data_IF_269904960515
#
_entry.id   IF_269904960515
#
_cell.length_a   1.000
_cell.length_b   1.000
_cell.length_c   1.000
_cell.angle_alpha   90.00
_cell.angle_beta   90.00
_cell.angle_gamma   90.00
#
_symmetry.space_group_name_H-M   'P 1'
#
loop_
_entity.id
_entity.type
_entity.pdbx_description
1 polymer ?
#
# COMPACT_ATOMS: atom_id res chain seq x y z
N UNK A 1 -26.08 66.03 -63.99
CA UNK A 1 -24.46 66.33 -63.43
C UNK A 1 -25.20 66.57 -61.44
N UNK A 2 -24.82 66.23 -60.61
CA UNK A 2 -23.58 65.24 -60.07
C UNK A 2 -24.62 64.52 -58.57
N UNK A 3 -24.32 63.52 -58.49
CA UNK A 3 -25.32 62.50 -57.55
C UNK A 3 -24.24 62.48 -56.03
N UNK A 4 -24.76 63.12 -55.17
CA UNK A 4 -24.04 63.40 -53.79
C UNK A 4 -24.40 62.00 -53.05
N UNK A 5 -23.05 61.30 -53.16
CA UNK A 5 -23.68 59.87 -51.97
C UNK A 5 -23.39 60.30 -50.59
N UNK A 6 -24.09 60.00 -50.15
CA UNK A 6 -24.13 60.27 -48.01
C UNK A 6 -23.43 58.62 -48.05
N UNK A 7 -22.43 58.87 -47.93
CA UNK A 7 -21.58 57.82 -47.02
C UNK A 7 -22.69 57.28 -45.28
N UNK A 8 -22.94 56.20 -45.52
CA UNK A 8 -23.71 55.05 -44.55
C UNK A 8 -22.68 54.49 -44.03
N UNK A 9 -22.22 54.77 -42.27
CA UNK A 9 -22.18 54.15 -41.30
C UNK A 9 -22.20 52.78 -40.85
N UNK A 10 -20.60 52.20 -40.72
CA UNK A 10 -20.99 50.60 -40.47
C UNK A 10 -19.71 50.22 -39.77
N UNK A 11 -20.08 50.27 -38.59
CA UNK A 11 -19.07 50.29 -37.51
C UNK A 11 -18.78 49.01 -36.97
N UNK A 12 -18.20 47.51 -37.00
CA UNK A 12 -18.07 46.22 -36.38
C UNK A 12 -18.20 46.35 -34.69
N UNK A 13 -19.39 46.19 -34.01
CA UNK A 13 -19.33 45.70 -32.79
C UNK A 13 -18.88 44.02 -32.44
N UNK A 14 -17.27 44.24 -32.13
CA UNK A 14 -16.77 42.86 -32.17
C UNK A 14 -17.38 42.37 -30.32
N UNK A 15 -17.89 41.94 -29.91
CA UNK A 15 -17.92 41.40 -28.90
C UNK A 15 -17.27 40.41 -28.17
N UNK A 16 -15.67 40.84 -27.72
CA UNK A 16 -15.31 39.93 -27.13
C UNK A 16 -15.51 38.88 -25.97
N UNK A 17 -15.89 37.55 -26.34
CA UNK A 17 -16.76 36.61 -25.45
C UNK A 17 -14.85 35.80 -24.84
N UNK A 18 -14.95 37.23 -23.22
CA UNK A 18 -13.64 36.47 -22.35
C UNK A 18 -13.98 35.35 -22.02
N UNK A 19 -13.74 33.80 -21.50
CA UNK A 19 -13.62 32.51 -21.82
C UNK A 19 -12.97 32.48 -20.14
N UNK A 20 -13.55 32.88 -19.00
CA UNK A 20 -13.54 32.34 -17.93
C UNK A 20 -13.42 31.17 -17.56
N UNK A 21 -11.74 30.72 -17.25
CA UNK A 21 -11.53 29.15 -17.61
C UNK A 21 -11.66 29.29 -15.52
N UNK A 22 -12.52 28.73 -15.17
CA UNK A 22 -12.54 28.64 -13.72
C UNK A 22 -11.22 27.54 -13.34
N UNK A 23 -10.27 28.20 -12.68
CA UNK A 23 -9.18 27.36 -12.15
C UNK A 23 -9.34 26.41 -11.35
N UNK A 24 -9.81 25.37 -11.24
CA UNK A 24 -10.27 24.58 -10.11
C UNK A 24 -8.86 24.03 -9.51
N UNK A 25 -8.27 24.57 -9.12
CA UNK A 25 -7.53 24.25 -7.70
C UNK A 25 -8.28 23.87 -6.50
N UNK A 26 -8.61 22.39 -6.40
CA UNK A 26 -9.00 21.84 -5.11
C UNK A 26 -7.59 22.17 -4.25
N UNK A 27 -8.34 22.14 -2.84
CA UNK A 27 -7.44 22.53 -1.74
C UNK A 27 -6.53 21.56 -1.75
N UNK A 28 -5.28 21.65 -1.61
CA UNK A 28 -4.22 20.38 -1.40
C UNK A 28 -4.39 19.71 -0.07
N UNK A 29 -4.79 18.46 -0.61
CA UNK A 29 -5.23 17.56 0.42
C UNK A 29 -4.12 17.26 1.36
N UNK A 30 -3.91 17.92 2.45
CA UNK A 30 -3.11 17.30 3.55
C UNK A 30 -3.12 16.23 3.49
N UNK A 31 -1.44 16.07 3.02
CA UNK A 31 -0.69 14.66 2.82
C UNK A 31 -0.68 14.18 4.41
N UNK A 32 -1.85 13.21 4.80
CA UNK A 32 -2.15 12.81 6.30
C UNK A 32 -1.06 11.87 6.39
N UNK A 33 -0.23 11.51 7.10
CA UNK A 33 0.97 11.06 7.83
C UNK A 33 0.04 9.70 8.64
N UNK A 34 0.65 8.66 7.75
CA UNK A 34 -0.09 7.16 8.44
C UNK A 34 1.14 6.88 9.66
N UNK A 35 0.73 6.94 10.69
CA UNK A 35 1.50 6.52 11.48
C UNK A 35 1.83 4.55 11.57
N UNK A 36 2.89 4.31 10.88
CA UNK A 36 3.44 3.51 10.52
C UNK A 36 4.85 2.48 10.81
N UNK A 37 4.80 1.91 10.67
CA UNK A 37 6.53 1.07 11.17
C UNK A 37 7.10 1.16 10.00
N UNK A 38 8.61 1.02 10.19
CA UNK A 38 9.53 1.17 9.16
C UNK A 38 9.44 0.41 7.95
N UNK A 39 9.09 0.48 6.79
CA UNK A 39 8.94 -0.87 5.74
C UNK A 39 10.39 -0.84 5.00
N UNK A 40 11.26 -0.35 5.59
CA UNK A 40 12.96 -0.75 5.22
C UNK A 40 13.04 -2.30 4.83
N UNK A 41 14.21 -2.64 4.14
CA UNK A 41 14.62 -3.99 4.14
C UNK A 41 15.18 -4.57 5.79
N UNK A 42 15.53 -3.61 6.36
CA UNK A 42 16.14 -4.17 8.05
C UNK A 42 15.09 -4.38 9.05
N UNK A 43 13.83 -3.60 8.45
CA UNK A 43 12.75 -3.63 9.91
C UNK A 43 11.75 -4.83 9.34
N UNK A 44 11.30 -4.58 7.76
CA UNK A 44 10.37 -5.45 7.05
C UNK A 44 10.38 -6.44 6.31
N UNK A 45 11.74 -6.72 6.04
CA UNK A 45 12.16 -8.32 4.79
C UNK A 45 11.41 -9.54 5.56
N UNK A 46 11.49 -9.75 6.46
CA UNK A 46 11.61 -11.02 7.49
C UNK A 46 10.11 -10.60 7.51
N UNK A 47 9.28 -9.51 7.94
CA UNK A 47 8.00 -9.82 8.24
C UNK A 47 7.28 -10.03 7.02
N UNK A 48 7.47 -9.16 5.60
CA UNK A 48 7.31 -9.61 4.30
C UNK A 48 7.57 -10.69 4.17
N UNK A 49 8.07 -11.65 4.52
CA UNK A 49 8.48 -13.20 3.82
C UNK A 49 7.07 -14.01 4.95
N UNK A 50 7.09 -13.80 6.19
CA UNK A 50 5.88 -14.31 7.11
C UNK A 50 4.50 -14.10 6.00
N UNK A 51 4.46 -12.59 6.14
CA UNK A 51 3.18 -12.64 4.84
C UNK A 51 2.90 -13.41 3.61
N UNK A 52 3.75 -13.22 2.82
CA UNK A 52 3.55 -13.48 1.98
C UNK A 52 3.43 -15.18 1.69
N UNK A 53 4.40 -15.69 2.71
CA UNK A 53 4.33 -17.61 3.21
C UNK A 53 2.83 -17.73 3.42
N UNK A 54 2.03 -17.06 4.25
CA UNK A 54 0.63 -17.44 4.45
C UNK A 54 -0.64 -16.67 3.62
N UNK A 55 0.12 -16.13 2.54
CA UNK A 55 -0.43 -15.40 1.90
C UNK A 55 -2.00 -15.35 0.85
N UNK A 56 -2.12 -16.92 0.63
CA UNK A 56 -3.10 -17.67 0.30
C UNK A 56 -4.50 -18.20 1.11
N UNK A 57 -4.01 -17.64 2.45
CA UNK A 57 -5.00 -17.58 3.78
C UNK A 57 -5.19 -16.16 3.71
N UNK A 58 -4.42 -15.49 3.63
CA UNK A 58 -4.74 -14.16 4.03
C UNK A 58 -5.26 -12.90 3.40
N UNK A 59 -6.00 -13.63 1.87
CA UNK A 59 -6.54 -13.21 0.85
C UNK A 59 -5.58 -11.76 0.13
N UNK A 60 -4.46 -11.91 0.20
CA UNK A 60 -3.91 -10.46 -0.07
C UNK A 60 -3.31 -10.22 -1.58
N UNK A 61 -4.46 -11.08 -2.52
CA UNK A 61 -4.13 -10.26 -4.12
C UNK A 61 -4.51 -9.30 -4.05
N UNK A 62 -5.14 -8.53 -3.42
CA UNK A 62 -6.45 -7.29 -3.35
C UNK A 62 -7.28 -6.64 -4.77
N UNK A 63 -8.27 -6.47 -3.98
CA UNK A 63 -9.48 -6.09 -4.84
C UNK A 63 -10.30 -4.89 -4.36
N UNK A 64 -11.31 -4.16 -5.04
CA UNK A 64 -11.89 -3.06 -4.59
C UNK A 64 -12.47 -2.73 -3.08
N UNK A 65 -12.77 -4.52 -2.43
CA UNK A 65 -13.43 -4.70 -1.16
C UNK A 65 -12.15 -5.32 -0.19
N UNK A 66 -10.78 -5.43 -0.91
CA UNK A 66 -9.87 -5.71 0.12
C UNK A 66 -8.76 -5.20 0.06
N UNK A 67 -8.75 -4.44 0.49
CA UNK A 67 -7.07 -3.66 -0.65
C UNK A 67 -5.79 -4.15 -0.06
N UNK A 68 -5.89 -5.18 0.42
CA UNK A 68 -4.16 -6.15 1.33
C UNK A 68 -3.54 -6.89 -0.24
N UNK A 69 -3.04 -6.08 -0.36
CA UNK A 69 -2.30 -6.71 -1.72
C UNK A 69 -0.29 -6.93 -1.59
N UNK A 70 0.05 -8.31 -1.54
CA UNK A 70 1.38 -8.42 -1.19
C UNK A 70 2.13 -9.35 -2.06
N UNK A 71 2.77 -8.66 -2.53
CA UNK A 71 3.82 -9.23 -3.65
C UNK A 71 5.07 -9.96 -2.98
N UNK A 72 5.73 -10.58 -3.55
CA UNK A 72 6.63 -11.53 -3.56
C UNK A 72 7.56 -12.19 -4.38
N UNK A 73 8.63 -13.21 -3.72
CA UNK A 73 9.32 -14.17 -3.74
C UNK A 73 8.14 -15.58 -4.31
N UNK A 74 7.54 -15.74 -3.46
CA UNK A 74 6.38 -17.05 -3.51
C UNK A 74 5.08 -16.40 -4.36
N UNK A 75 4.48 -15.70 -4.72
CA UNK A 75 3.43 -14.75 -4.86
C UNK A 75 3.67 -13.84 -6.16
N UNK A 76 2.51 -12.97 -5.92
CA UNK A 76 2.82 -11.41 -6.99
C UNK A 76 3.86 -11.09 -7.46
N UNK A 77 4.26 -10.68 -8.33
CA UNK A 77 5.39 -9.32 -8.13
C UNK A 77 4.91 -7.97 -8.89
N UNK A 78 5.53 -6.72 -8.10
CA UNK A 78 5.38 -5.91 -8.08
C UNK A 78 5.13 -5.33 -10.15
N UNK A 79 3.92 -5.09 -10.35
CA UNK A 79 3.93 -4.13 -11.59
C UNK A 79 5.41 -3.48 -12.21
N UNK A 80 6.34 -3.88 -12.73
CA UNK A 80 7.16 -2.80 -13.52
C UNK A 80 6.76 -1.84 -14.89
N UNK A 81 7.01 -1.07 -15.11
CA UNK A 81 7.08 -0.60 -16.33
C UNK A 81 7.56 -1.24 -17.58
N UNK A 82 7.43 -1.17 -18.65
CA UNK A 82 7.56 -1.56 -19.18
C UNK A 82 8.85 -1.10 -20.27
N UNK A 83 10.02 -1.24 -21.09
CA UNK A 83 11.36 0.04 -21.71
C UNK A 83 10.16 0.42 -22.91
N UNK A 84 10.99 1.52 -23.61
CA UNK A 84 10.57 1.93 -24.72
C UNK A 84 10.16 0.33 -26.38
N UNK A 85 10.88 -0.27 -25.86
CA UNK A 85 10.75 -1.75 -27.11
C UNK A 85 9.65 -2.74 -26.34
N UNK A 86 9.34 -2.41 -24.91
CA UNK A 86 8.18 -3.68 -24.47
C UNK A 86 8.82 -4.49 -23.75
N UNK A 87 9.94 -4.30 -23.27
CA UNK A 87 10.39 -5.60 -22.67
C UNK A 87 10.73 -5.22 -21.11
N UNK A 88 10.81 -6.21 -20.05
CA UNK A 88 10.98 -6.04 -18.80
C UNK A 88 12.07 -5.31 -18.40
N UNK A 89 12.66 -5.00 -17.36
CA UNK A 89 13.66 -4.76 -16.87
C UNK A 89 14.42 -6.22 -16.37
N UNK A 90 15.85 -6.10 -16.97
CA UNK A 90 16.61 -6.69 -16.77
C UNK A 90 16.59 -7.88 -15.32
N UNK A 91 16.26 -7.21 -14.12
CA UNK A 91 15.67 -7.74 -12.59
C UNK A 91 14.47 -7.78 -12.81
N UNK A 92 13.21 -7.58 -13.40
CA UNK A 92 12.15 -8.12 -13.45
C UNK A 92 11.71 -9.72 -13.27
N UNK A 93 13.01 -10.69 -13.70
CA UNK A 93 13.11 -11.93 -12.99
C UNK A 93 11.67 -13.03 -14.10
N UNK A 94 12.33 -12.88 -14.95
CA UNK A 94 11.19 -14.08 -16.26
C UNK A 94 10.32 -13.03 -17.28
N UNK A 95 10.15 -13.58 -18.31
CA UNK A 95 9.64 -13.07 -19.28
C UNK A 95 8.15 -13.23 -19.21
N UNK A 96 7.05 -12.62 -19.55
CA UNK A 96 5.84 -12.66 -19.77
C UNK A 96 4.85 -12.82 -20.44
N UNK A 97 4.66 -13.82 -21.60
CA UNK A 97 3.65 -14.15 -22.62
C UNK A 97 2.34 -13.55 -22.78
N UNK A 98 1.69 -13.13 -21.16
CA UNK A 98 0.06 -12.83 -21.35
C UNK A 98 -0.39 -11.86 -20.00
N UNK A 99 0.92 -11.30 -19.64
CA UNK A 99 0.45 -10.24 -18.56
C UNK A 99 1.94 -9.67 -18.17
N UNK A 100 1.57 -8.63 -19.41
CA UNK A 100 3.66 -8.17 -18.81
C UNK A 100 4.01 -7.42 -17.64
N UNK A 101 2.53 -6.48 -16.98
CA UNK A 101 3.31 -5.92 -16.00
C UNK A 101 2.71 -7.49 -14.70
N UNK A 102 2.49 -8.03 -14.76
CA UNK A 102 2.39 -9.25 -13.73
C UNK A 102 2.98 -10.65 -13.99
N UNK A 103 4.01 -10.75 -13.24
CA UNK A 103 4.90 -12.38 -13.09
C UNK A 103 4.72 -13.19 -11.80
N UNK A 104 4.44 -14.29 -12.07
CA UNK A 104 4.66 -15.26 -11.00
C UNK A 104 5.85 -14.94 -10.79
N UNK A 105 6.10 -15.23 -9.19
CA UNK A 105 7.53 -14.89 -8.42
C UNK A 105 8.69 -16.60 -8.85
N UNK A 106 9.77 -16.17 -8.02
CA UNK A 106 10.87 -17.15 -8.12
C UNK A 106 12.13 -16.39 -7.57
N UNK A 107 12.27 -14.84 -7.88
CA UNK A 107 13.15 -14.00 -7.45
C UNK A 107 13.20 -13.69 -6.16
N UNK A 108 14.42 -12.99 -5.42
CA UNK A 108 13.77 -13.23 -3.93
C UNK A 108 13.08 -10.79 -4.14
N UNK A 109 12.00 -11.04 -3.02
CA UNK A 109 11.26 -9.59 -2.56
C UNK A 109 12.00 -8.32 -2.59
N UNK A 110 12.06 -7.99 -3.87
CA UNK A 110 12.93 -6.46 -3.84
C UNK A 110 12.68 -5.32 -3.25
N UNK A 111 13.15 -4.76 -3.02
CA UNK A 111 13.33 -3.45 -2.00
C UNK A 111 11.71 -2.42 -2.33
N UNK A 112 11.01 -2.21 -3.47
CA UNK A 112 10.37 -1.35 -4.16
C UNK A 112 8.86 -2.62 -3.15
N UNK A 113 8.95 -3.97 -3.55
CA UNK A 113 8.13 -4.71 -2.96
C UNK A 113 7.90 -4.64 -1.43
N UNK A 114 9.08 -4.40 -0.62
CA UNK A 114 8.91 -4.69 0.71
C UNK A 114 8.10 -3.36 1.08
N UNK A 115 8.33 -2.55 0.58
CA UNK A 115 7.55 -1.12 0.70
C UNK A 115 6.80 -1.20 0.58
N UNK A 116 5.98 -1.30 -0.47
CA UNK A 116 4.66 -1.38 -1.27
C UNK A 116 4.04 -2.14 -0.26
N UNK A 117 4.04 -3.25 0.18
CA UNK A 117 3.76 -4.20 1.58
C UNK A 117 3.49 -3.81 2.62
N UNK A 118 4.72 -3.07 3.30
CA UNK A 118 4.15 -2.62 4.52
C UNK A 118 3.43 -1.03 4.26
N UNK A 119 3.06 -0.71 3.17
CA UNK A 119 1.88 0.36 2.53
C UNK A 119 0.97 -0.29 2.87
N UNK A 120 0.38 -1.47 2.01
CA UNK A 120 -0.53 -1.86 1.98
C UNK A 120 -1.19 -2.62 3.43
N UNK A 121 -0.05 -3.19 4.24
CA UNK A 121 -0.86 -3.34 5.85
C UNK A 121 -0.71 -2.48 6.28
N UNK A 122 -0.28 -1.36 6.05
CA UNK A 122 -0.56 0.15 6.89
C UNK A 122 -1.97 0.63 6.31
N UNK A 123 -1.73 0.23 5.45
CA UNK A 123 -3.63 1.01 4.24
C UNK A 123 -4.56 -0.01 4.24
N UNK A 124 -4.35 -1.15 4.97
CA UNK A 124 -5.46 -1.93 5.19
C UNK A 124 -6.65 -1.22 6.11
N UNK A 125 -6.18 -0.84 7.11
CA UNK A 125 -6.75 -0.27 8.49
C UNK A 125 -6.27 0.45 9.35
N UNK A 126 -5.84 1.68 8.55
CA UNK A 126 -5.30 3.01 8.70
C UNK A 126 -5.36 3.61 10.06
N UNK A 127 -6.66 3.71 10.98
CA UNK A 127 -7.28 4.20 11.76
C UNK A 127 -7.08 3.28 12.95
N UNK A 128 -7.32 2.16 12.33
CA UNK A 128 -6.69 0.52 13.62
C UNK A 128 -5.73 0.60 13.90
N UNK A 129 -4.84 0.51 13.07
CA UNK A 129 -3.27 0.43 12.80
C UNK A 129 -2.51 1.49 13.94
N UNK A 130 -3.15 2.59 13.83
CA UNK A 130 -3.05 4.35 15.04
C UNK A 130 -3.33 4.05 16.17
N UNK A 131 -4.65 3.55 16.17
CA UNK A 131 -4.91 3.34 17.39
C UNK A 131 -4.57 2.12 18.40
N UNK A 132 -4.15 1.39 17.59
CA UNK A 132 -3.28 0.48 18.22
C UNK A 132 -1.53 0.58 18.63
N UNK A 133 -1.22 1.58 17.76
CA UNK A 133 -0.03 2.13 17.68
C UNK A 133 0.21 2.55 19.36
N UNK A 134 -0.75 3.54 19.23
CA UNK A 134 -0.47 4.53 20.37
C UNK A 134 -1.48 4.13 21.48
N UNK A 135 -2.12 2.93 21.69
CA UNK A 135 -2.88 2.58 23.17
C UNK A 135 -1.26 1.40 23.50
N UNK A 136 -0.71 0.40 22.22
CA UNK A 136 0.49 -0.38 23.05
C UNK A 136 1.65 1.13 23.94
N UNK A 137 2.25 2.06 23.07
CA UNK A 137 2.96 3.25 23.62
C UNK A 137 2.28 3.43 24.92
N UNK A 138 1.49 3.78 25.35
CA UNK A 138 0.51 3.59 26.51
C UNK A 138 0.32 2.31 27.47
N UNK A 139 0.52 0.98 27.39
CA UNK A 139 -0.05 -0.02 27.97
C UNK A 139 1.31 -1.05 27.80
N UNK A 140 1.13 -1.84 28.47
CA UNK A 140 2.08 -3.04 28.54
C UNK A 140 2.44 -3.55 27.71
N UNK A 141 3.73 -4.00 26.70
CA UNK A 141 3.86 -4.52 25.69
C UNK A 141 3.55 -5.79 25.47
N UNK A 142 3.47 -6.54 26.69
CA UNK A 142 2.96 -7.95 26.80
C UNK A 142 1.59 -8.08 26.56
N UNK A 143 0.75 -7.21 26.82
CA UNK A 143 -0.58 -7.09 26.31
C UNK A 143 -0.91 -6.69 24.65
N UNK A 144 0.28 -6.44 23.43
CA UNK A 144 0.12 -5.88 22.26
C UNK A 144 0.01 -7.26 21.89
N UNK A 145 -0.02 -8.45 21.76
CA UNK A 145 -0.37 -9.63 21.01
C UNK A 145 -2.19 -9.83 21.39
N UNK A 146 -2.74 -9.36 22.54
CA UNK A 146 -4.00 -9.18 23.04
C UNK A 146 -4.91 -8.44 22.30
N UNK A 147 -4.22 -7.20 22.27
CA UNK A 147 -4.95 -6.10 21.61
C UNK A 147 -4.59 -5.78 20.00
N UNK A 148 -3.67 -6.41 19.73
CA UNK A 148 -3.58 -7.14 17.90
C UNK A 148 -4.71 -7.59 17.33
N UNK A 149 -5.53 -8.90 18.62
CA UNK A 149 -6.23 -9.70 18.11
C UNK A 149 -7.83 -8.78 18.56
N UNK A 150 -7.70 -7.74 18.97
CA UNK A 150 -8.77 -7.01 19.01
C UNK A 150 -9.24 -6.25 18.40
N UNK A 151 -8.03 -5.29 17.73
CA UNK A 151 -8.27 -4.46 16.47
C UNK A 151 -8.16 -4.30 15.28
N UNK A 152 -6.64 -5.25 14.90
CA UNK A 152 -6.79 -5.37 13.37
C UNK A 152 -6.93 -6.83 12.94
N UNK A 153 -7.70 -6.53 11.67
CA UNK A 153 -7.90 -7.64 10.84
C UNK A 153 -7.03 -8.49 9.94
N UNK A 154 -5.99 -7.94 9.83
CA UNK A 154 -4.44 -8.85 9.29
C UNK A 154 -3.74 -9.45 10.75
N UNK A 155 -4.50 -9.48 11.93
CA UNK A 155 -4.23 -10.84 13.13
C UNK A 155 -5.16 -11.28 13.34
N UNK A 156 -6.55 -10.49 13.45
CA UNK A 156 -7.81 -11.58 13.33
C UNK A 156 -8.17 -12.70 12.69
N UNK A 157 -8.35 -12.46 11.59
CA UNK A 157 -8.26 -13.66 10.17
C UNK A 157 -7.67 -14.79 10.40
N UNK A 158 -5.86 -14.56 10.60
CA UNK A 158 -5.43 -15.56 10.51
C UNK A 158 -5.15 -16.46 11.84
N UNK A 159 -5.37 -15.84 13.25
CA UNK A 159 -5.99 -16.39 14.55
C UNK A 159 -7.70 -17.59 14.38
N UNK A 160 -7.78 -17.03 13.57
CA UNK A 160 -9.68 -17.30 13.21
C UNK A 160 -10.45 -17.05 14.74
N UNK A 161 -10.20 -15.38 14.60
CA UNK A 161 -10.84 -14.56 15.53
C UNK A 161 -12.13 -14.13 14.99
N UNK A 162 -12.00 -13.61 13.50
CA UNK A 162 -11.96 -13.76 12.22
C UNK A 162 -12.43 -14.84 11.39
N UNK A 163 -13.92 -14.87 10.86
CA UNK A 163 -14.35 -15.96 9.60
C UNK A 163 -13.42 -15.28 8.16
N UNK A 164 -12.60 -16.59 8.02
CA UNK A 164 -12.59 -16.20 6.78
C UNK A 164 -12.24 -17.73 5.91
N UNK A 165 -11.84 -17.93 4.78
CA UNK A 165 -11.38 -19.06 3.97
C UNK A 165 -10.40 -20.13 4.54
N UNK A 166 -9.48 -19.36 4.69
CA UNK A 166 -8.02 -20.38 5.11
C UNK A 166 -7.95 -21.28 6.66
N UNK A 167 -9.25 -20.55 7.21
CA UNK A 167 -9.09 -21.70 8.45
C UNK A 167 -7.88 -21.03 9.45
N UNK A 168 -7.84 -21.56 10.78
CA UNK A 168 -6.56 -21.03 11.29
C UNK A 168 -5.45 -21.03 11.31
N UNK A 169 -4.83 -20.39 10.83
CA UNK A 169 -2.96 -20.82 10.42
C UNK A 169 -2.13 -19.66 11.89
N UNK A 170 -2.39 -19.19 12.45
CA UNK A 170 -1.58 -18.67 13.80
C UNK A 170 -2.72 -19.11 15.01
N UNK A 171 -1.81 -19.42 15.76
CA UNK A 171 -2.32 -19.24 17.25
C UNK A 171 -1.14 -17.87 18.13
N UNK A 172 -2.29 -17.29 18.97
CA UNK A 172 -1.81 -16.31 19.65
C UNK A 172 -0.69 -16.74 20.14
N UNK A 173 0.69 -15.58 20.35
CA UNK A 173 1.89 -15.79 20.45
C UNK A 173 2.95 -16.86 19.73
N UNK A 174 2.00 -17.62 18.57
CA UNK A 174 2.96 -18.26 17.44
C UNK A 174 3.96 -17.36 16.63
N UNK A 175 5.28 -17.87 16.50
CA UNK A 175 6.35 -17.47 15.54
C UNK A 175 5.63 -16.11 14.52
N UNK A 176 5.26 -16.85 13.44
CA UNK A 176 4.46 -15.48 12.80
C UNK A 176 3.46 -14.49 13.33
N UNK A 177 2.90 -14.85 14.40
CA UNK A 177 1.85 -13.63 14.80
C UNK A 177 3.14 -12.81 15.88
N UNK A 178 3.73 -13.38 16.70
CA UNK A 178 4.24 -12.55 17.18
C UNK A 178 5.43 -11.64 16.80
N UNK A 179 6.31 -12.38 15.20
CA UNK A 179 6.69 -11.44 14.04
C UNK A 179 5.80 -10.44 13.23
N UNK A 180 4.28 -10.86 13.65
CA UNK A 180 3.80 -9.30 12.41
C UNK A 180 3.65 -8.65 13.68
N UNK A 181 3.18 -8.88 14.77
CA UNK A 181 2.61 -7.57 16.02
C UNK A 181 3.88 -7.22 16.50
N UNK A 182 4.88 -7.32 16.50
CA UNK A 182 6.26 -7.04 17.20
C UNK A 182 6.73 -5.50 16.00
N UNK A 183 6.80 -6.16 14.81
CA UNK A 183 6.65 -5.41 13.70
C UNK A 183 5.66 -3.88 13.89
N UNK A 184 4.74 -3.96 14.37
CA UNK A 184 3.30 -2.98 14.40
C UNK A 184 3.80 -2.27 15.89
N UNK A 185 4.37 -2.83 16.83
CA UNK A 185 4.71 -1.61 17.93
C UNK A 185 5.57 -0.88 17.44
N UNK A 186 5.57 0.06 18.37
CA UNK A 186 5.85 1.28 18.15
C UNK A 186 7.80 1.48 18.49
N UNK A 187 8.67 1.73 17.96
CA UNK A 187 9.99 2.10 18.08
C UNK A 187 10.35 3.30 17.81
N UNK A 188 11.74 3.67 18.65
CA UNK A 188 12.09 4.95 19.03
C UNK A 188 12.64 5.34 17.65
N UNK A 189 12.99 6.35 16.82
CA UNK A 189 13.28 6.67 16.22
C UNK A 189 14.83 6.21 15.73
N UNK A 190 15.05 5.65 14.53
CA UNK A 190 16.61 4.83 14.65
C UNK A 190 17.09 3.62 15.25
N UNK A 191 15.99 3.18 16.38
CA UNK A 191 16.02 2.03 16.79
C UNK A 191 15.50 0.84 15.52
N UNK A 192 16.05 -0.06 15.35
CA UNK A 192 15.83 -1.73 14.57
C UNK A 192 14.73 -2.52 15.65
N UNK A 193 13.44 -2.84 14.20
CA UNK A 193 12.47 -3.75 15.27
C UNK A 193 12.81 -4.79 15.90
N UNK A 194 12.53 -5.55 16.06
CA UNK A 194 12.89 -6.73 17.32
C UNK A 194 11.71 -7.68 16.08
N UNK A 195 12.61 -8.75 15.39
CA UNK A 195 12.22 -9.91 14.63
C UNK A 195 12.97 -11.14 15.02
N UNK A 196 13.15 -11.19 16.01
CA UNK A 196 13.62 -12.68 16.56
C UNK A 196 12.59 -13.71 15.89
N UNK A 197 11.60 -13.46 16.21
CA UNK A 197 10.25 -14.49 16.41
C UNK A 197 9.92 -14.69 14.37
N UNK A 198 10.81 -14.01 13.47
CA UNK A 198 10.84 -13.84 12.05
C UNK A 198 11.44 -15.14 11.68
N UNK A 199 12.95 -15.53 12.52
CA UNK A 199 13.76 -16.25 11.69
C UNK A 199 13.67 -17.61 11.46
N UNK A 200 12.28 -17.96 11.27
CA UNK A 200 11.80 -19.23 10.72
C UNK A 200 11.29 -19.34 9.26
N UNK A 201 11.31 -18.42 8.62
CA UNK A 201 10.91 -18.30 6.90
C UNK A 201 11.54 -17.71 6.32
#
# INVERSE_FOLDING_TARGET
MSARRLLKILLPLTLATTVFMPIACGPELEKTSIDCPPGDAANFRRVSKVIEFHCGTLDCHGNSFRPLRIYGKDGLRKPVALDAEGNLPEDAGFSPSDWPNYHTGGIETTEPELLENARSLCGLEPEMIAEFRERVGKEDEDEAPVLAGELLTIVRKPRLEERHKGGRVWRVNDNPDQCLVQWLIPVEPGTLVNQAACEHF
#
